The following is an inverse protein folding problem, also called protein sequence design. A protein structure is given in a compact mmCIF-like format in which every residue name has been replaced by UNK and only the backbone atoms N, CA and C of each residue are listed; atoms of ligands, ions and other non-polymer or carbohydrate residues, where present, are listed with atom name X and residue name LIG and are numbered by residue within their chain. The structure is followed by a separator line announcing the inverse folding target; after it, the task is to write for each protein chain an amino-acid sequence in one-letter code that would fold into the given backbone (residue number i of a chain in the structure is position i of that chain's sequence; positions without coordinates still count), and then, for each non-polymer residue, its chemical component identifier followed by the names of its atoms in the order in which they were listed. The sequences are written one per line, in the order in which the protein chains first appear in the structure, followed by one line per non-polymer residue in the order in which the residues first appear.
data_IF_528148336441
#
_entry.id   IF_528148336441
#
_cell.length_a   1.000
_cell.length_b   1.000
_cell.length_c   1.000
_cell.angle_alpha   90.00
_cell.angle_beta   90.00
_cell.angle_gamma   90.00
#
_symmetry.space_group_name_H-M   'P 1'
#
loop_
_entity.id
_entity.type
_entity.pdbx_description
1 polymer ?
#
# COMPACT_ATOMS: atom_id res chain seq x y z
N UNK A 1 10.47 -13.83 -6.12
CA UNK A 1 10.82 -13.64 -5.16
C UNK A 1 10.42 -14.51 -3.77
N UNK A 2 11.22 -14.79 -2.45
CA UNK A 2 11.14 -15.55 -1.31
C UNK A 2 9.55 -15.54 -0.66
N UNK A 3 9.23 -16.62 -0.12
CA UNK A 3 8.23 -16.81 0.76
C UNK A 3 9.58 -16.72 2.32
N UNK A 4 9.22 -16.29 2.99
CA UNK A 4 10.19 -15.50 4.19
C UNK A 4 10.31 -16.96 5.58
N UNK A 5 9.12 -17.91 5.07
CA UNK A 5 8.75 -19.24 6.04
C UNK A 5 8.29 -20.48 4.36
N UNK A 6 8.64 -21.53 4.81
CA UNK A 6 7.60 -22.78 3.28
C UNK A 6 6.18 -22.49 4.09
N UNK A 7 5.76 -21.89 2.76
CA UNK A 7 3.69 -21.73 3.45
C UNK A 7 3.80 -20.71 3.60
N UNK A 8 4.52 -19.54 3.64
CA UNK A 8 4.16 -18.35 4.41
C UNK A 8 3.93 -17.31 3.18
N UNK A 9 3.36 -16.12 3.66
CA UNK A 9 2.78 -15.03 2.43
C UNK A 9 3.99 -14.64 1.48
N UNK A 10 3.86 -14.47 0.34
CA UNK A 10 4.47 -13.79 -0.65
C UNK A 10 4.91 -12.70 -0.71
N UNK A 11 6.28 -11.99 -0.37
CA UNK A 11 7.20 -11.10 -0.38
C UNK A 11 7.31 -10.50 -1.68
N UNK A 12 7.15 -9.46 -2.34
CA UNK A 12 7.63 -8.68 -3.47
C UNK A 12 8.65 -8.06 -2.97
N UNK A 13 8.87 -7.46 -2.21
CA UNK A 13 10.43 -7.03 -2.04
C UNK A 13 10.24 -5.81 -0.75
N UNK A 14 10.92 -5.25 -0.76
CA UNK A 14 10.87 -4.02 0.28
C UNK A 14 10.19 -2.56 -0.63
N UNK A 15 9.82 -1.53 0.23
CA UNK A 15 10.06 0.18 -0.81
C UNK A 15 10.26 0.83 0.36
N UNK A 16 10.88 1.64 0.46
CA UNK A 16 11.72 2.90 1.21
C UNK A 16 10.65 4.05 0.96
N UNK A 17 10.44 4.59 2.18
CA UNK A 17 9.93 6.10 2.02
C UNK A 17 10.96 7.26 1.96
N UNK A 18 11.17 7.54 0.48
CA UNK A 18 11.99 8.67 -0.05
C UNK A 18 11.94 9.73 0.96
N UNK A 19 12.68 10.77 0.11
CA UNK A 19 12.57 12.32 0.21
C UNK A 19 11.43 12.57 -0.44
N UNK A 20 10.52 13.88 0.27
CA UNK A 20 9.58 13.93 -0.16
C UNK A 20 8.49 13.24 -0.10
N UNK A 21 8.19 12.17 0.41
CA UNK A 21 6.97 11.10 0.79
C UNK A 21 7.32 10.22 0.06
N UNK A 22 7.69 9.88 -1.34
CA UNK A 22 7.83 8.95 -2.47
C UNK A 22 7.71 7.44 -1.64
N UNK A 23 6.85 6.58 -2.53
CA UNK A 23 6.89 5.23 -2.32
C UNK A 23 6.96 4.79 -3.56
N UNK A 24 8.25 3.76 -3.89
CA UNK A 24 8.33 3.02 -5.48
C UNK A 24 7.20 1.48 -4.78
N UNK A 25 6.20 1.02 -5.42
CA UNK A 25 5.74 -0.22 -5.22
C UNK A 25 6.30 -0.95 -6.22
N UNK A 26 6.68 -2.18 -5.85
CA UNK A 26 7.57 -3.26 -6.33
C UNK A 26 6.57 -4.11 -7.85
N UNK A 27 7.75 -3.61 -8.86
CA UNK A 27 7.28 -3.91 -10.35
C UNK A 27 5.86 -5.86 -10.43
N UNK A 28 6.68 -6.09 -9.67
CA UNK A 28 5.73 -7.77 -9.17
C UNK A 28 4.33 -7.45 -8.63
N UNK A 29 4.64 -6.40 -7.81
CA UNK A 29 3.60 -6.45 -7.21
C UNK A 29 2.40 -5.08 -8.05
N UNK A 30 3.08 -4.28 -8.70
CA UNK A 30 2.28 -3.71 -9.86
C UNK A 30 1.34 -4.29 -10.92
N UNK A 31 2.67 -5.67 -11.62
CA UNK A 31 2.21 -6.06 -12.24
C UNK A 31 0.58 -7.31 -11.87
N UNK A 32 1.40 -7.80 -10.94
CA UNK A 32 0.31 -8.82 -10.01
C UNK A 32 -1.13 -8.09 -9.93
N UNK A 33 -1.33 -7.11 -9.65
CA UNK A 33 -2.25 -6.43 -9.29
C UNK A 33 -3.31 -5.21 -10.75
N UNK A 34 -2.60 -5.20 -11.58
CA UNK A 34 -2.49 -4.44 -12.91
C UNK A 34 -3.07 -3.40 -12.58
N UNK A 35 -1.81 -2.56 -11.57
CA UNK A 35 -1.88 -1.05 -11.56
C UNK A 35 -0.84 -0.41 -12.45
N UNK A 36 -0.33 -0.42 -13.64
CA UNK A 36 -0.40 0.27 -14.36
C UNK A 36 -1.28 1.05 -15.17
N UNK A 37 -2.34 0.24 -15.22
CA UNK A 37 -3.49 0.61 -16.39
C UNK A 37 -3.96 1.74 -15.52
N UNK A 38 -3.72 1.87 -14.13
CA UNK A 38 -4.67 2.96 -13.25
C UNK A 38 -3.80 4.15 -13.20
N UNK A 39 -4.65 5.12 -13.02
CA UNK A 39 -4.09 6.32 -12.89
C UNK A 39 -3.94 7.15 -11.13
N UNK A 40 -4.51 5.83 -10.41
CA UNK A 40 -4.50 6.44 -9.02
C UNK A 40 -4.57 5.35 -8.37
N UNK A 41 -4.10 5.21 -7.05
CA UNK A 41 -4.42 4.00 -6.55
C UNK A 41 -5.60 4.56 -4.86
N UNK A 42 -6.39 3.27 -4.66
CA UNK A 42 -6.94 3.58 -3.31
C UNK A 42 -5.87 2.88 -1.96
N UNK A 43 -5.25 3.97 -0.45
CA UNK A 43 -4.76 2.69 -0.19
C UNK A 43 -5.91 2.51 1.11
N UNK A 44 -5.33 2.05 2.50
CA UNK A 44 -6.51 1.86 3.21
C UNK A 44 -4.92 1.25 4.34
N UNK A 45 -5.68 2.06 5.83
CA UNK A 45 -4.99 1.22 7.53
C UNK A 45 -4.75 -0.28 6.98
N UNK A 46 -3.59 -0.32 7.36
CA UNK A 46 -3.27 -1.65 7.45
C UNK A 46 -3.75 -2.50 9.09
N UNK A 47 -3.70 -3.59 9.59
CA UNK A 47 -3.49 -4.22 11.19
C UNK A 47 -2.94 -2.98 11.72
N UNK A 48 -3.24 -2.88 13.05
CA UNK A 48 -2.49 -2.67 14.45
C UNK A 48 -1.16 -3.33 14.15
N UNK A 49 -0.94 -5.17 13.98
CA UNK A 49 -0.28 -5.77 14.06
C UNK A 49 1.05 -5.03 13.17
N UNK A 50 0.37 -5.18 11.72
CA UNK A 50 1.53 -5.23 11.02
C UNK A 50 1.57 -3.35 10.62
N UNK A 51 0.83 -2.55 10.70
CA UNK A 51 1.03 -1.17 10.69
C UNK A 51 0.95 -0.51 9.29
N UNK A 52 1.54 0.06 8.92
CA UNK A 52 1.51 0.82 7.51
C UNK A 52 0.30 0.43 6.78
N UNK A 53 -0.06 0.60 5.47
CA UNK A 53 -1.10 0.54 4.85
C UNK A 53 -1.36 -0.44 3.61
N UNK A 54 -2.22 -0.73 3.28
CA UNK A 54 -2.42 -1.63 1.93
C UNK A 54 -3.00 -1.13 0.88
N UNK A 55 -3.04 -1.21 -0.44
CA UNK A 55 -2.87 -0.69 -1.66
C UNK A 55 -3.77 -1.70 -2.44
N UNK A 56 -5.00 -0.92 -3.34
CA UNK A 56 -5.51 -1.70 -4.09
C UNK A 56 -6.03 -0.23 -5.17
N UNK A 57 -7.11 -0.78 -6.50
CA UNK A 57 -7.17 0.12 -7.31
C UNK A 57 -8.75 0.85 -6.90
N UNK A 58 -9.32 1.58 -7.59
CA UNK A 58 -10.74 1.43 -8.14
C UNK A 58 -11.63 0.09 -9.02
N UNK A 59 -10.36 -0.15 -9.97
CA UNK A 59 -11.00 -1.25 -10.91
C UNK A 59 -11.22 -2.46 -9.96
N UNK A 60 -9.83 -2.84 -9.16
CA UNK A 60 -9.90 -4.41 -8.84
C UNK A 60 -10.88 -3.86 -7.09
N UNK A 61 -11.52 -2.91 -7.00
CA UNK A 61 -12.18 -2.39 -5.76
C UNK A 61 -13.67 -2.72 -6.18
N UNK A 62 -14.19 -1.94 -7.04
CA UNK A 62 -15.64 -1.78 -7.63
C UNK A 62 -16.22 -3.22 -7.52
N UNK A 63 -15.75 -4.36 -8.52
CA UNK A 63 -16.31 -5.51 -8.74
C UNK A 63 -16.26 -6.74 -7.55
N UNK A 64 -15.42 -6.10 -6.34
CA UNK A 64 -15.14 -6.71 -5.11
C UNK A 64 -16.68 -6.52 -3.85
N UNK A 65 -16.68 -7.92 -3.62
CA UNK A 65 -17.39 -7.77 -1.70
C UNK A 65 -17.33 -6.42 -1.00
N UNK A 66 -16.41 -5.69 -1.44
CA UNK A 66 -15.76 -4.03 -0.91
C UNK A 66 -16.18 -3.41 -1.87
N UNK A 67 -16.75 -3.54 -3.31
CA UNK A 67 -17.17 -2.41 -3.99
C UNK A 67 -17.68 -1.29 -3.47
N UNK A 68 -19.06 -1.76 -2.35
CA UNK A 68 -19.71 -0.57 -1.89
C UNK A 68 -18.89 0.83 -0.93
N UNK A 69 -17.45 0.57 -0.53
CA UNK A 69 -16.99 1.28 -0.01
C UNK A 69 -16.76 2.48 -1.09
N UNK A 70 -16.73 2.71 -1.85
CA UNK A 70 -16.83 3.78 -3.12
C UNK A 70 -18.09 4.18 -3.29
N UNK A 71 -19.28 3.99 -3.00
CA UNK A 71 -20.62 4.60 -2.87
C UNK A 71 -20.89 5.07 -1.43
N UNK A 72 -19.91 4.82 -0.57
CA UNK A 72 -19.86 5.08 0.80
C UNK A 72 -19.01 6.35 1.20
N UNK A 73 -18.03 6.43 0.35
CA UNK A 73 -16.57 7.43 0.39
C UNK A 73 -16.43 7.81 -1.86
N UNK A 74 -17.47 8.45 -1.96
CA UNK A 74 -17.32 9.22 -3.39
C UNK A 74 -16.06 9.90 -3.51
N UNK A 75 -15.48 10.34 -2.23
CA UNK A 75 -14.06 11.15 -2.76
C UNK A 75 -12.71 10.37 -3.21
N UNK A 76 -12.54 9.24 -2.78
CA UNK A 76 -11.69 7.68 -3.57
C UNK A 76 -11.67 7.82 -4.87
N UNK A 77 -12.95 8.56 -5.66
CA UNK A 77 -13.20 8.32 -6.97
C UNK A 77 -13.00 9.40 -8.13
N UNK A 78 -13.61 10.81 -6.97
CA UNK A 78 -13.70 12.14 -7.39
C UNK A 78 -12.51 12.72 -7.86
N UNK A 79 -11.62 12.38 -7.27
CA UNK A 79 -9.81 12.61 -7.69
C UNK A 79 -9.78 14.44 -7.46
N UNK A 80 -10.39 14.90 -6.14
CA UNK A 80 -10.24 16.26 -5.84
C UNK A 80 -9.22 16.86 -5.30
N UNK A 81 -8.39 17.65 -5.82
CA UNK A 81 -6.70 17.67 -5.02
C UNK A 81 -6.96 18.10 -3.78
N UNK A 82 -8.03 18.60 -3.07
CA UNK A 82 -8.64 18.84 -1.61
C UNK A 82 -8.23 17.80 -0.75
N UNK A 83 -8.41 16.66 -1.64
CA UNK A 83 -8.86 15.43 -1.01
C UNK A 83 -8.01 14.50 -1.20
N UNK A 84 -6.51 14.80 -1.71
CA UNK A 84 -5.71 14.03 -1.59
C UNK A 84 -5.12 13.42 -0.42
N UNK A 85 -4.59 12.15 -0.52
CA UNK A 85 -4.02 11.32 0.81
C UNK A 85 -5.06 11.96 1.98
N UNK A 86 -6.23 12.35 2.17
CA UNK A 86 -6.78 12.59 3.02
C UNK A 86 -7.38 11.25 3.66
N UNK A 87 -7.65 10.79 4.81
CA UNK A 87 -7.35 9.50 5.51
C UNK A 87 -9.40 9.27 5.83
N UNK A 88 -9.90 8.92 5.14
CA UNK A 88 -11.54 8.96 5.50
C UNK A 88 -12.12 7.87 6.41
N UNK A 89 -12.59 7.48 7.38
CA UNK A 89 -13.27 6.44 7.92
C UNK A 89 -13.88 5.79 7.62
N UNK A 90 -13.87 4.27 7.87
CA UNK A 90 -15.14 3.56 7.68
C UNK A 90 -15.11 2.56 8.16
N UNK A 91 -15.75 1.96 9.23
CA UNK A 91 -16.01 0.84 9.75
C UNK A 91 -14.71 0.21 9.94
N UNK A 92 -13.81 1.09 10.88
CA UNK A 92 -12.69 1.36 11.27
C UNK A 92 -11.46 0.46 10.82
N UNK A 93 -11.29 1.13 9.19
CA UNK A 93 -10.15 1.18 8.54
C UNK A 93 -10.26 2.85 8.27
N UNK A 94 -9.16 3.34 7.44
CA UNK A 94 -9.56 4.67 6.90
C UNK A 94 -8.60 4.99 5.67
N UNK A 95 -9.20 5.12 4.66
CA UNK A 95 -8.98 5.00 3.07
C UNK A 95 -8.58 6.40 2.33
N UNK A 96 -8.01 6.14 1.75
CA UNK A 96 -7.11 7.53 0.66
C UNK A 96 -7.00 7.29 -0.61
N UNK A 97 -7.26 8.21 -1.03
CA UNK A 97 -6.86 8.02 -2.73
C UNK A 97 -5.39 8.75 -3.17
N UNK A 98 -4.50 8.28 -4.13
CA UNK A 98 -3.04 8.70 -4.23
C UNK A 98 -2.68 9.04 -5.58
N UNK A 99 -2.49 9.99 -6.39
CA UNK A 99 -2.10 10.00 -7.41
C UNK A 99 -0.83 8.67 -7.89
N UNK A 100 -0.86 7.79 -8.79
CA UNK A 100 0.25 6.51 -9.28
C UNK A 100 0.71 7.21 -10.73
N UNK A 101 1.87 7.10 -10.32
CA UNK A 101 2.99 7.71 -11.55
C UNK A 101 3.43 6.27 -12.45
N UNK A 102 3.54 7.04 -13.95
CA UNK A 102 4.08 5.51 -14.81
C UNK A 102 4.71 4.42 -14.20
N UNK A 103 5.83 4.62 -13.31
CA UNK A 103 6.83 4.17 -12.58
C UNK A 103 6.57 3.34 -11.61
N UNK A 104 5.14 3.10 -10.84
CA UNK A 104 4.86 2.90 -9.61
C UNK A 104 4.39 3.37 -8.95
N UNK A 105 5.04 4.73 -8.64
CA UNK A 105 5.35 5.05 -7.83
C UNK A 105 3.78 6.42 -7.29
N UNK A 106 4.09 6.64 -5.89
CA UNK A 106 2.91 7.64 -4.98
C UNK A 106 3.88 8.42 -4.29
N UNK A 107 3.13 9.68 -4.46
CA UNK A 107 3.85 10.65 -2.84
C UNK A 107 2.87 11.06 -1.90
N UNK A 108 3.03 10.84 -0.89
CA UNK A 108 2.51 11.04 0.09
C UNK A 108 2.44 12.02 0.99
N UNK A 109 1.13 12.71 1.11
CA UNK A 109 1.51 14.29 1.78
C UNK A 109 1.96 13.67 3.14
N UNK A 110 2.44 14.81 3.44
CA UNK A 110 3.11 14.86 5.69
C UNK A 110 2.05 14.54 6.45
N UNK A 111 0.85 14.85 6.23
CA UNK A 111 -0.20 14.47 6.81
C UNK A 111 -0.26 12.79 6.64
N UNK A 112 -0.49 12.65 6.00
CA UNK A 112 -1.09 11.25 5.88
C UNK A 112 0.27 10.22 6.09
N UNK A 113 1.13 10.88 6.10
CA UNK A 113 2.23 9.59 6.56
C UNK A 113 2.63 9.46 8.11
N UNK A 114 2.08 11.27 9.25
CA UNK A 114 1.93 10.83 9.92
C UNK A 114 0.93 10.49 11.04
N UNK A 115 -0.57 10.44 9.89
CA UNK A 115 -1.21 9.93 10.60
C UNK A 115 -1.12 8.18 10.58
N UNK A 116 -0.69 7.74 9.51
CA UNK A 116 -0.02 6.00 9.59
C UNK A 116 1.50 5.87 10.56
N UNK A 117 1.42 6.48 11.06
CA UNK A 117 2.96 6.71 11.94
C UNK A 117 3.94 6.34 11.21
N UNK A 118 4.36 6.69 10.18
CA UNK A 118 5.82 6.25 9.43
C UNK A 118 6.31 8.38 9.02
N UNK A 119 7.63 7.50 8.70
CA UNK A 119 8.63 8.92 8.15
C UNK A 119 9.07 8.38 6.93
N UNK A 120 10.01 9.90 6.35
CA UNK A 120 10.93 9.34 5.41
C UNK A 120 12.25 8.39 6.13
N UNK A 121 13.20 7.09 5.21
CA UNK A 121 13.30 6.68 6.11
C UNK A 121 13.06 5.23 6.16
N UNK A 122 11.90 5.24 6.44
CA UNK A 122 10.90 3.71 6.98
C UNK A 122 10.81 2.84 5.33
N UNK A 123 11.29 1.81 6.20
CA UNK A 123 11.02 0.61 5.12
C UNK A 123 9.52 0.22 5.37
N UNK A 124 9.11 -0.67 3.96
CA UNK A 124 8.09 -1.36 4.23
C UNK A 124 8.10 -2.06 3.29
N UNK A 125 7.83 -3.80 3.69
CA UNK A 125 7.25 -4.66 3.55
C UNK A 125 6.17 -4.99 2.69
N UNK A 126 6.64 -4.89 1.31
CA UNK A 126 5.32 -5.35 0.38
C UNK A 126 5.01 -7.05 0.16
N UNK A 127 3.56 -7.28 0.96
CA UNK A 127 2.98 -8.67 0.78
C UNK A 127 2.14 -8.56 0.48
N UNK A 128 2.10 -9.85 -0.45
CA UNK A 128 0.54 -10.32 -1.14
C UNK A 128 -0.25 -10.60 -0.24
N UNK A 129 -1.15 -9.99 0.11
CA UNK A 129 -2.30 -10.04 0.93
C UNK A 129 -4.02 -10.93 0.71
N UNK A 130 -4.53 -10.15 -0.73
CA UNK A 130 -5.79 -10.66 -1.69
C UNK A 130 -5.52 -10.80 -2.42
N UNK A 131 -6.49 -11.29 -3.22
CA UNK A 131 -6.71 -10.95 -5.06
C UNK A 131 -6.98 -9.41 -5.38
N UNK A 132 -7.30 -8.84 -4.36
CA UNK A 132 -7.76 -7.26 -4.34
C UNK A 132 -6.57 -6.45 -3.92
N UNK A 133 -5.67 -6.69 -3.21
CA UNK A 133 -4.78 -5.66 -2.39
C UNK A 133 -3.42 -6.60 -1.69
N UNK A 134 -2.61 -5.85 -2.10
CA UNK A 134 -1.61 -5.87 -1.07
C UNK A 134 -0.94 -4.74 -0.11
N UNK A 135 -0.31 -5.42 1.12
CA UNK A 135 0.44 -4.45 2.12
C UNK A 135 1.19 -4.22 2.13
N UNK A 136 1.81 -2.74 2.28
CA UNK A 136 2.85 -2.16 2.26
C UNK A 136 2.81 -2.02 4.31
N UNK A 137 3.89 -3.25 4.66
CA UNK A 137 4.00 -3.51 5.77
C UNK A 137 4.94 -2.83 6.73
N UNK A 138 4.95 -2.20 8.08
CA UNK A 138 5.88 -1.09 8.47
C UNK A 138 6.20 -1.55 9.58
N UNK A 139 5.83 -2.94 10.72
CA UNK A 139 6.33 -3.71 11.47
C UNK A 139 5.53 -4.87 11.54
N UNK A 140 6.24 -5.83 12.85
CA UNK A 140 5.73 -6.90 13.19
C UNK A 140 6.08 -7.84 12.73
N UNK A 141 5.64 -9.44 13.26
CA UNK A 141 6.59 -10.60 12.98
C UNK A 141 7.35 -11.09 12.01
N UNK A 142 6.44 -10.00 10.30
CA UNK A 142 6.78 -11.03 8.86
C UNK A 142 7.94 -9.92 8.79
N UNK A 143 7.65 -8.43 9.25
CA UNK A 143 9.05 -7.54 8.82
C UNK A 143 10.09 -7.98 9.93
N UNK A 144 9.96 -8.12 11.20
CA UNK A 144 11.09 -8.67 11.26
C UNK A 144 12.26 -9.75 11.03
N UNK A 145 11.37 -10.99 10.34
CA UNK A 145 11.70 -11.89 9.79
C UNK A 145 12.35 -11.54 8.25
N UNK A 146 11.94 -10.68 7.67
CA UNK A 146 12.27 -9.92 6.50
C UNK A 146 13.83 -9.11 6.59
N UNK A 147 14.00 -8.37 7.87
CA UNK A 147 15.09 -7.58 8.32
C UNK A 147 16.28 -8.33 8.68
N UNK A 148 15.81 -9.84 9.15
CA UNK A 148 16.78 -11.08 9.91
C UNK A 148 17.05 -12.37 8.39
N UNK A 149 16.40 -11.83 7.21
CA UNK A 149 16.50 -12.65 6.21
C UNK A 149 17.88 -13.05 6.06
N UNK A 150 18.50 -13.77 5.74
CA UNK A 150 20.09 -14.45 5.18
C UNK A 150 20.21 -13.80 3.71
N UNK A 151 18.83 -13.66 3.22
CA UNK A 151 19.61 -13.51 1.57
C UNK A 151 19.13 -11.96 1.35
N UNK A 152 19.03 -12.00 -0.14
CA UNK A 152 18.87 -10.85 -0.72
C UNK A 152 16.93 -10.74 -0.99
N UNK A 153 16.22 -9.71 -0.18
CA UNK A 153 15.05 -8.92 -0.47
C UNK A 153 15.40 -7.56 -1.06
N UNK A 154 14.71 -7.51 -2.54
CA UNK A 154 15.10 -6.22 -3.23
C UNK A 154 14.28 -4.97 -2.51
N UNK A 155 15.16 -3.86 -2.57
CA UNK A 155 14.63 -2.57 -2.08
C UNK A 155 14.42 -1.47 -3.39
N UNK A 156 13.26 -1.53 -3.47
CA UNK A 156 12.47 -0.49 -4.44
C UNK A 156 12.40 1.04 -3.86
#
# INVERSE_FOLDING_TARGET
MPQLNKGGKYVFGWSLIRAGGTVRFPPEAMAEYGLPDDRSVIIFTGSRSTGGFCVTSQRLLSPSKLGHILEALPELTEGRPADLGRLLPYKGRSYAWLPLSREGSVRFPQHTLETLGLRVGDRLMSIRSSDIAFTMGARGPLIEKGNGYPGQIEVF
#
